data_IF_787207259737
#
_entry.id   IF_787207259737
#
_cell.length_a   1.000
_cell.length_b   1.000
_cell.length_c   1.000
_cell.angle_alpha   90.00
_cell.angle_beta   90.00
_cell.angle_gamma   90.00
#
_symmetry.space_group_name_H-M   'P 1'
#
loop_
_entity.id
_entity.type
_entity.pdbx_description
1 polymer ?
#
# COMPACT_ATOMS: atom_id res chain seq x y z
N UNK A 1 -11.18 -1.43 14.40
CA UNK A 1 -10.94 -2.31 14.31
C UNK A 1 -9.82 -2.03 12.60
N UNK A 2 -10.81 -2.14 11.32
CA UNK A 2 -10.49 -1.34 10.49
C UNK A 2 -9.12 -1.06 10.05
N UNK A 3 -9.06 0.30 10.87
CA UNK A 3 -7.90 0.72 10.76
C UNK A 3 -6.53 0.16 10.93
N UNK A 4 -6.42 -0.40 12.01
CA UNK A 4 -5.40 -1.45 12.16
C UNK A 4 -5.21 -2.41 11.36
N UNK A 5 -6.14 -2.96 10.74
CA UNK A 5 -5.91 -4.29 10.04
C UNK A 5 -5.36 -4.05 8.40
N UNK A 6 -5.85 -2.35 8.42
CA UNK A 6 -5.35 -2.00 7.10
C UNK A 6 -3.84 -1.45 7.18
N UNK A 7 -3.15 -0.71 8.31
CA UNK A 7 -1.96 -0.23 8.39
C UNK A 7 -1.14 -1.53 9.04
N UNK A 8 -1.61 -2.62 9.20
CA UNK A 8 -1.08 -4.18 8.84
C UNK A 8 -0.87 -4.29 8.10
N UNK A 9 -1.64 -4.83 7.26
CA UNK A 9 -1.64 -4.98 5.75
C UNK A 9 -0.39 -4.45 5.10
N UNK A 10 -0.62 -2.86 5.11
CA UNK A 10 0.19 -1.93 4.23
C UNK A 10 2.09 -2.29 4.87
N UNK A 11 1.82 -2.35 6.09
CA UNK A 11 3.37 -2.58 6.86
C UNK A 11 3.66 -4.44 5.85
N UNK A 12 3.19 -5.01 5.24
CA UNK A 12 4.05 -6.39 4.74
C UNK A 12 4.24 -5.67 4.04
N UNK A 13 3.97 -4.93 3.38
CA UNK A 13 4.39 -4.74 1.68
C UNK A 13 6.14 -4.94 1.43
N UNK A 14 6.78 -4.18 2.09
CA UNK A 14 8.33 -4.46 2.38
C UNK A 14 8.40 -6.07 2.58
N UNK A 15 7.91 -6.83 2.72
CA UNK A 15 7.86 -8.38 3.27
C UNK A 15 7.57 -8.93 1.80
N UNK A 16 6.40 -8.61 1.26
CA UNK A 16 6.13 -9.25 0.01
C UNK A 16 7.09 -9.09 -1.22
N UNK A 17 7.54 -7.59 -1.15
CA UNK A 17 8.44 -7.05 -2.52
C UNK A 17 9.92 -8.23 -2.23
N UNK A 18 10.39 -8.70 -0.80
CA UNK A 18 11.45 -9.45 -0.54
C UNK A 18 11.28 -10.71 -0.93
N UNK A 19 10.16 -11.54 -0.98
CA UNK A 19 9.79 -12.71 -1.14
C UNK A 19 9.68 -12.85 -2.54
N UNK A 20 8.99 -11.75 -3.04
CA UNK A 20 8.79 -11.68 -4.51
C UNK A 20 10.10 -11.16 -5.39
N UNK A 21 11.27 -11.16 -4.28
CA UNK A 21 12.65 -10.25 -5.40
C UNK A 21 12.26 -9.18 -6.01
N UNK A 22 10.98 -8.66 -5.41
CA UNK A 22 10.91 -7.37 -6.25
C UNK A 22 11.16 -5.90 -5.73
N UNK A 23 12.32 -5.50 -6.62
CA UNK A 23 13.11 -4.50 -5.83
C UNK A 23 12.50 -3.04 -5.77
N UNK A 24 12.51 -2.15 -4.66
CA UNK A 24 12.45 -1.18 -4.54
C UNK A 24 12.91 0.17 -5.59
N UNK A 25 13.70 0.24 -6.13
CA UNK A 25 14.05 1.17 -7.52
C UNK A 25 13.39 0.67 -8.75
N UNK A 26 12.62 -0.35 -8.89
CA UNK A 26 11.72 -0.84 -9.76
C UNK A 26 10.19 -0.09 -9.11
N UNK A 27 9.87 0.27 -8.41
CA UNK A 27 8.67 1.39 -7.50
C UNK A 27 8.58 2.58 -8.80
N UNK A 28 7.97 2.76 -9.47
CA UNK A 28 7.60 3.64 -10.25
C UNK A 28 6.47 4.48 -9.98
N UNK A 29 6.51 6.27 -9.57
CA UNK A 29 5.30 6.92 -9.10
C UNK A 29 5.12 7.78 -10.69
N UNK A 30 3.68 7.50 -10.84
CA UNK A 30 3.19 8.57 -11.91
C UNK A 30 3.06 10.06 -11.01
N UNK A 31 2.99 11.09 -11.50
CA UNK A 31 2.43 12.36 -10.91
C UNK A 31 1.32 12.64 -10.24
N UNK A 32 0.50 11.56 -10.73
CA UNK A 32 -0.68 11.36 -10.15
C UNK A 32 -0.80 11.00 -8.81
N UNK A 33 0.23 10.26 -8.63
CA UNK A 33 0.44 9.63 -7.08
C UNK A 33 -0.29 7.61 -7.72
N UNK A 34 -0.13 7.86 -8.41
CA UNK A 34 -0.67 5.89 -9.29
C UNK A 34 0.82 5.12 -8.68
N UNK A 35 0.48 4.10 -8.74
CA UNK A 35 2.02 3.20 -8.76
C UNK A 35 1.90 2.37 -9.94
N UNK A 36 2.86 1.97 -10.63
CA UNK A 36 3.05 1.06 -11.68
C UNK A 36 2.94 -0.07 -11.39
N UNK A 37 1.86 -1.05 -11.42
CA UNK A 37 2.07 -2.47 -10.95
C UNK A 37 3.30 -3.38 -11.60
N UNK A 38 3.50 -4.36 -11.01
CA UNK A 38 4.72 -4.99 -11.24
C UNK A 38 4.39 -5.79 -12.52
N UNK A 39 4.88 -6.37 -13.28
CA UNK A 39 4.76 -7.08 -14.32
C UNK A 39 5.56 -8.65 -13.94
N UNK A 40 5.32 -9.30 -14.21
CA UNK A 40 5.75 -10.96 -13.35
C UNK A 40 5.22 -12.12 -13.98
N UNK A 41 6.32 -12.76 -14.18
CA UNK A 41 5.75 -14.56 -15.20
C UNK A 41 5.54 -15.52 -14.06
N UNK A 42 4.54 -15.98 -13.88
CA UNK A 42 3.55 -16.86 -13.02
C UNK A 42 5.00 -18.07 -12.92
N UNK A 43 5.58 -18.54 -13.92
CA UNK A 43 6.54 -19.44 -13.89
C UNK A 43 7.74 -19.50 -13.03
N UNK A 44 8.18 -18.05 -12.79
CA UNK A 44 9.13 -17.73 -12.37
C UNK A 44 9.29 -18.51 -10.96
N UNK A 45 8.08 -17.95 -10.42
CA UNK A 45 7.58 -18.25 -8.71
C UNK A 45 7.34 -19.74 -9.15
N UNK A 46 7.26 -20.75 -10.20
CA UNK A 46 6.73 -21.80 -9.87
C UNK A 46 7.55 -23.12 -9.22
N UNK A 47 9.09 -22.94 -8.44
CA UNK A 47 10.00 -23.55 -8.04
C UNK A 47 10.02 -22.87 -6.78
N UNK A 48 9.08 -21.91 -5.73
CA UNK A 48 8.91 -21.89 -4.55
C UNK A 48 8.46 -22.91 -3.67
N UNK A 49 9.21 -23.14 -2.24
CA UNK A 49 8.48 -24.35 -1.87
C UNK A 49 7.35 -24.02 -1.58
N UNK A 50 6.56 -22.99 -0.83
CA UNK A 50 5.65 -22.81 -0.01
C UNK A 50 4.73 -22.44 -0.71
N UNK A 51 3.22 -22.42 -1.29
CA UNK A 51 2.11 -21.27 -2.01
C UNK A 51 2.39 -20.17 -1.57
N UNK A 52 1.90 -20.03 -0.51
CA UNK A 52 2.00 -18.01 -0.22
C UNK A 52 3.44 -17.24 -0.68
N UNK A 53 4.80 -18.02 -1.33
CA UNK A 53 5.65 -17.33 -1.64
C UNK A 53 5.93 -17.21 -3.34
N UNK A 54 4.59 -18.16 -4.23
CA UNK A 54 3.93 -17.93 -4.94
C UNK A 54 3.24 -17.24 -5.42
N UNK A 55 2.60 -16.91 -4.32
CA UNK A 55 1.38 -15.46 -4.40
C UNK A 55 2.01 -14.45 -3.99
N UNK A 56 3.35 -14.12 -3.49
CA UNK A 56 4.02 -12.84 -3.21
C UNK A 56 3.59 -12.01 -3.98
N UNK A 57 4.35 -11.71 -5.46
CA UNK A 57 3.99 -10.77 -6.60
C UNK A 57 2.04 -10.52 -6.62
N UNK A 58 1.49 -11.39 -6.76
CA UNK A 58 0.34 -10.91 -6.61
C UNK A 58 0.09 -10.34 -5.50
N UNK A 59 0.36 -10.48 -4.42
CA UNK A 59 -0.32 -10.14 -3.05
C UNK A 59 0.42 -8.51 -2.97
N UNK A 60 1.83 -8.10 -3.84
CA UNK A 60 2.66 -6.95 -3.82
C UNK A 60 1.50 -6.26 -4.96
N UNK A 61 0.77 -6.36 -5.69
CA UNK A 61 0.20 -6.03 -6.92
C UNK A 61 -1.22 -5.46 -6.27
N UNK A 62 -1.86 -6.23 -5.40
CA UNK A 62 -3.00 -6.29 -4.55
C UNK A 62 -2.90 -5.38 -3.92
N UNK A 63 -1.94 -4.84 -2.91
CA UNK A 63 -1.66 -3.66 -1.92
C UNK A 63 -1.94 -2.56 -2.97
N UNK A 64 -0.92 -2.29 -4.22
CA UNK A 64 -0.68 -1.00 -5.56
C UNK A 64 -1.94 -0.60 -5.95
N UNK A 65 -3.13 -1.98 -5.79
CA UNK A 65 -4.17 -1.70 -6.68
C UNK A 65 -5.11 -1.35 -5.97
N UNK A 66 -5.39 -1.80 -4.61
CA UNK A 66 -6.24 -0.97 -3.37
C UNK A 66 -5.66 0.62 -3.08
N UNK A 67 -4.42 0.88 -3.01
CA UNK A 67 -4.10 2.16 -3.40
C UNK A 67 -4.48 2.88 -4.19
N UNK A 68 -4.07 2.52 -5.46
CA UNK A 68 -4.56 3.04 -6.90
C UNK A 68 -6.23 3.48 -6.90
N UNK A 69 -6.86 2.48 -6.20
CA UNK A 69 -8.29 2.73 -6.20
C UNK A 69 -8.80 3.49 -5.66
N UNK A 70 -8.17 4.46 -4.94
CA UNK A 70 -8.70 5.43 -3.78
C UNK A 70 -8.68 6.77 -4.65
N UNK A 71 -9.95 7.17 -4.47
CA UNK A 71 -10.81 8.40 -5.57
C UNK A 71 -9.70 9.35 -5.16
N UNK A 72 -8.83 9.96 -3.95
CA UNK A 72 -8.27 11.19 -3.72
C UNK A 72 -6.76 10.97 -4.01
N UNK A 73 -6.41 11.79 -4.52
CA UNK A 73 -4.79 11.22 -4.88
C UNK A 73 -4.08 12.03 -3.65
N UNK A 74 -4.27 12.65 -2.84
CA UNK A 74 -3.71 12.73 -1.53
C UNK A 74 -3.47 11.72 -0.83
N UNK A 75 -5.38 10.93 -0.97
CA UNK A 75 -4.83 9.66 0.33
C UNK A 75 -4.11 8.75 -0.68
N UNK A 76 -3.68 8.62 -1.69
CA UNK A 76 -2.69 7.57 -2.48
C UNK A 76 -1.15 7.90 -1.81
N UNK A 77 -1.38 9.44 -2.26
CA UNK A 77 -0.13 10.02 -1.79
C UNK A 77 0.60 9.72 0.17
N UNK A 78 0.14 9.65 0.75
CA UNK A 78 0.20 9.90 2.24
C UNK A 78 0.32 8.11 2.26
N UNK A 79 -0.50 7.39 1.72
CA UNK A 79 0.09 6.13 1.88
C UNK A 79 1.25 5.36 1.16
N UNK A 80 1.18 5.99 0.20
CA UNK A 80 2.82 5.68 -0.55
C UNK A 80 4.06 5.77 -0.05
N UNK A 81 4.02 7.44 0.39
CA UNK A 81 5.00 7.62 1.52
C UNK A 81 5.37 7.53 2.01
N UNK A 82 4.23 6.69 2.95
CA UNK A 82 4.25 6.02 4.27
C UNK A 82 4.55 4.79 4.60
N UNK A 83 4.16 3.73 3.28
CA UNK A 83 4.11 2.20 3.29
C UNK A 83 5.14 2.06 1.91
N UNK A 84 4.92 2.35 0.85
CA UNK A 84 5.31 1.69 -0.03
C UNK A 84 6.32 2.44 -0.69
N UNK A 85 7.01 3.75 -0.10
CA UNK A 85 8.59 4.07 -0.31
C UNK A 85 9.22 3.57 0.55
N UNK A 86 10.69 3.21 0.30
CA UNK A 86 12.13 2.82 0.92
C UNK A 86 12.02 3.83 1.66
N UNK A 87 12.30 5.00 1.88
CA UNK A 87 12.36 6.16 2.64
C UNK A 87 11.33 6.06 3.59
N UNK A 88 12.00 6.11 4.55
CA UNK A 88 10.95 6.36 5.92
C UNK A 88 10.91 7.93 6.11
N UNK A 89 9.77 8.55 4.99
CA UNK A 89 9.68 9.98 5.18
C UNK A 89 8.65 10.38 6.52
N UNK A 90 9.17 11.26 7.76
CA UNK A 90 8.59 12.10 9.03
C UNK A 90 7.02 12.59 8.62
N UNK A 91 6.54 12.14 9.24
CA UNK A 91 4.80 12.48 8.88
C UNK A 91 4.83 14.16 8.56
N UNK A 92 5.53 15.24 9.31
CA UNK A 92 5.56 16.54 8.85
C UNK A 92 6.12 16.99 7.72
N UNK A 93 7.64 15.98 7.37
CA UNK A 93 7.64 16.63 5.87
C UNK A 93 7.12 15.67 5.05
N UNK A 94 6.50 14.85 4.91
CA UNK A 94 5.13 14.23 4.16
C UNK A 94 4.29 15.32 4.34
N UNK A 95 3.49 16.12 5.45
CA UNK A 95 2.47 17.27 5.37
C UNK A 95 3.40 18.07 4.82
N UNK A 96 4.18 18.61 4.57
CA UNK A 96 5.21 19.51 4.06
C UNK A 96 4.90 19.31 2.83
N UNK A 97 5.57 18.33 2.03
CA UNK A 97 5.51 17.84 0.57
C UNK A 97 3.96 17.87 -0.14
N UNK A 98 3.39 17.75 0.73
CA UNK A 98 1.82 17.95 0.35
C UNK A 98 1.02 19.21 0.50
N UNK A 99 1.26 20.34 1.40
CA UNK A 99 0.83 21.49 1.42
C UNK A 99 -0.24 21.13 2.45
N UNK A 100 -0.21 20.58 3.32
CA UNK A 100 -1.06 20.45 4.17
C UNK A 100 -0.65 20.92 6.07
N UNK A 101 -1.42 21.35 6.51
CA UNK A 101 -1.07 21.43 8.31
C UNK A 101 -1.12 20.20 8.56
N UNK A 102 0.32 20.31 9.52
CA UNK A 102 0.76 19.07 10.39
C UNK A 102 -0.87 18.61 11.26
N UNK A 103 -1.33 19.34 12.04
CA UNK A 103 -2.42 19.36 12.48
C UNK A 103 -3.64 18.63 11.84
N UNK A 104 -4.10 18.62 10.56
CA UNK A 104 -4.84 17.90 9.50
C UNK A 104 -3.95 16.48 8.70
N UNK A 105 -2.70 16.27 8.89
CA UNK A 105 -2.75 15.52 8.16
C UNK A 105 -2.58 13.67 9.33
N UNK A 106 -2.85 13.55 10.25
CA UNK A 106 -3.49 12.78 11.11
C UNK A 106 -4.58 12.16 10.78
N UNK A 107 -5.56 13.09 10.34
CA UNK A 107 -6.86 13.17 10.23
C UNK A 107 -7.06 12.69 8.91
N UNK A 108 -6.43 13.15 7.88
CA UNK A 108 -6.67 12.75 6.00
C UNK A 108 -5.60 11.09 6.40
N UNK A 109 -4.75 10.89 6.47
CA UNK A 109 -3.87 9.87 6.62
C UNK A 109 -4.93 8.76 7.50
N UNK A 110 -5.47 8.81 8.93
CA UNK A 110 -6.82 7.79 9.36
C UNK A 110 -7.42 7.63 7.95
N UNK A 111 -8.54 8.69 7.48
CA UNK A 111 -9.35 8.33 6.35
C UNK A 111 -8.64 7.36 5.06
N UNK A 112 -7.51 7.82 4.66
CA UNK A 112 -6.61 6.72 3.68
C UNK A 112 -6.80 5.45 3.70
N UNK A 113 -6.37 5.49 5.00
CA UNK A 113 -6.41 3.58 5.90
C UNK A 113 -7.78 3.15 5.79
N UNK A 114 -8.62 3.93 6.21
CA UNK A 114 -10.42 3.40 5.80
C UNK A 114 -10.76 3.02 4.72
N UNK A 115 -9.97 4.65 3.65
CA UNK A 115 -10.24 3.82 2.16
C UNK A 115 -10.06 2.38 1.32
N UNK A 116 -8.44 2.79 1.84
CA UNK A 116 -7.75 1.48 1.73
C UNK A 116 -8.16 0.27 2.19
N UNK A 117 -9.25 0.14 3.13
CA UNK A 117 -9.52 -1.00 4.07
C UNK A 117 -10.73 -1.55 3.09
N UNK A 118 -11.32 -0.80 2.33
CA UNK A 118 -12.41 -1.01 1.64
C UNK A 118 -12.25 -1.15 0.50
N UNK A 119 -10.90 -0.75 -0.67
CA UNK A 119 -10.65 -0.56 -1.95
C UNK A 119 -10.08 -2.52 -1.75
N UNK A 120 -9.44 -2.80 -0.77
CA UNK A 120 -8.48 -3.62 -0.31
C UNK A 120 -9.31 -5.31 -0.18
N UNK A 121 -9.31 -5.99 -1.57
CA UNK A 121 -9.97 -6.86 -1.93
C UNK A 121 -11.37 -7.03 -1.39
N UNK A 122 -12.27 -6.09 -2.43
CA UNK A 122 -13.81 -5.85 -2.48
C UNK A 122 -13.84 -5.96 -0.36
N UNK A 123 -13.17 -4.91 -0.33
CA UNK A 123 -13.69 -4.56 1.55
C UNK A 123 -13.17 -5.51 2.26
N UNK A 124 -12.46 -6.58 2.35
CA UNK A 124 -11.72 -7.88 3.49
C UNK A 124 -11.59 -7.35 4.23
N UNK A 125 -10.79 -6.17 4.39
CA UNK A 125 -10.18 -5.51 5.85
C UNK A 125 -11.45 -4.69 6.62
N UNK A 126 -12.63 -4.67 6.33
CA UNK A 126 -13.79 -3.91 6.46
C UNK A 126 -14.14 -4.68 7.68
N UNK A 127 -13.96 -6.05 8.16
CA UNK A 127 -14.32 -7.24 8.90
C UNK A 127 -14.02 -6.73 10.43
N UNK A 128 -14.78 -6.59 11.17
CA UNK A 128 -15.17 -6.30 12.70
C UNK A 128 -15.69 -4.43 12.54
N UNK A 129 -16.46 -4.49 11.99
CA UNK A 129 -17.40 -3.20 12.37
C UNK A 129 -18.75 -3.94 13.63
N UNK A 130 -19.14 -4.65 13.59
CA UNK A 130 -19.86 -5.75 14.05
C UNK A 130 -19.64 -6.75 14.48
N UNK A 131 -19.02 -7.04 15.86
CA UNK A 131 -18.93 -8.07 16.69
C UNK A 131 -19.11 -7.43 18.04
#
# INVERSE_FOLDING_TARGET
MCKQLAKRKLKEFPRWCRVAVLHHDQIQIGDDWTVKLFEFDPEDYKGKVHGWQREAPNEVNEILKAINAIAKPRHQAILIMSYILPEKIRSAKQAQRLGIAASTYYLAKNEALKEFAGQYRDGSLLQYLDS
#
